data_IF_279590470386
#
_entry.id   IF_279590470386
#
_cell.length_a   1.000
_cell.length_b   1.000
_cell.length_c   1.000
_cell.angle_alpha   90.00
_cell.angle_beta   90.00
_cell.angle_gamma   90.00
#
_symmetry.space_group_name_H-M   'P 1'
#
loop_
_entity.id
_entity.type
_entity.pdbx_description
1 polymer ?
#
# COMPACT_ATOMS: atom_id res chain seq x y z
N UNK A 1 -14.30 -21.42 3.24
CA UNK A 1 -14.89 -22.53 2.76
C UNK A 1 -13.20 -23.34 1.87
N UNK A 2 -12.95 -24.63 2.22
CA UNK A 2 -12.23 -25.23 1.10
C UNK A 2 -12.09 -26.42 0.69
N UNK A 3 -11.95 -26.70 -0.67
CA UNK A 3 -12.14 -28.19 -1.36
C UNK A 3 -10.98 -28.30 -1.74
N UNK A 4 -10.74 -29.85 -2.47
CA UNK A 4 -9.94 -30.10 -3.24
C UNK A 4 -10.36 -30.37 -4.66
N UNK A 5 -9.76 -30.00 -5.85
CA UNK A 5 -10.55 -30.27 -7.19
C UNK A 5 -10.85 -31.93 -7.21
N UNK A 6 -10.44 -33.07 -6.64
CA UNK A 6 -10.75 -34.29 -6.84
C UNK A 6 -11.93 -34.75 -5.92
N UNK A 7 -12.58 -34.04 -5.17
CA UNK A 7 -13.51 -34.29 -4.58
C UNK A 7 -14.94 -34.46 -5.30
N UNK A 8 -15.92 -35.35 -4.87
CA UNK A 8 -16.92 -35.92 -5.83
C UNK A 8 -17.97 -34.57 -5.86
N UNK A 9 -18.26 -33.52 -4.67
CA UNK A 9 -18.96 -32.63 -5.29
C UNK A 9 -18.49 -31.56 -5.13
N UNK A 10 -17.72 -31.53 -6.24
CA UNK A 10 -16.79 -30.05 -6.81
C UNK A 10 -17.55 -29.20 -7.22
N UNK A 11 -18.70 -29.83 -8.34
CA UNK A 11 -19.13 -29.33 -9.17
C UNK A 11 -20.25 -28.58 -8.40
N UNK A 12 -21.21 -29.67 -7.38
CA UNK A 12 -21.78 -28.70 -6.77
C UNK A 12 -21.37 -27.29 -5.51
N UNK A 13 -19.86 -27.81 -5.54
CA UNK A 13 -19.24 -26.26 -4.56
C UNK A 13 -18.93 -25.41 -5.18
N UNK A 14 -18.47 -25.58 -6.83
CA UNK A 14 -18.89 -24.41 -7.85
C UNK A 14 -20.04 -23.58 -7.91
N UNK A 15 -20.92 -24.28 -7.88
CA UNK A 15 -22.55 -24.04 -8.32
C UNK A 15 -22.78 -23.26 -7.11
N UNK A 16 -22.63 -23.38 -5.78
CA UNK A 16 -22.89 -23.07 -4.62
C UNK A 16 -23.21 -21.58 -4.24
N UNK A 17 -22.62 -21.07 -4.98
CA UNK A 17 -22.27 -19.03 -5.09
C UNK A 17 -22.98 -18.45 -6.62
N UNK A 18 -23.52 -19.72 -7.22
CA UNK A 18 -24.47 -18.85 -8.44
C UNK A 18 -25.22 -17.48 -8.27
N UNK A 19 -25.30 -16.63 -9.13
CA UNK A 19 -26.70 -15.70 -9.33
C UNK A 19 -27.95 -16.18 -9.14
N UNK A 20 -27.79 -17.19 -9.76
CA UNK A 20 -29.07 -18.48 -10.67
C UNK A 20 -29.49 -19.75 -10.11
N UNK A 21 -30.64 -20.40 -10.01
CA UNK A 21 -30.92 -21.22 -9.29
C UNK A 21 -31.82 -20.94 -8.29
N UNK A 22 -32.01 -22.79 -7.94
CA UNK A 22 -32.91 -22.23 -6.48
C UNK A 22 -32.12 -21.92 -5.39
N UNK A 23 -32.85 -21.12 -4.36
CA UNK A 23 -32.12 -20.69 -3.42
C UNK A 23 -31.55 -21.77 -2.16
N UNK A 24 -32.06 -23.03 -1.95
CA UNK A 24 -31.83 -24.21 -1.22
C UNK A 24 -30.57 -24.81 -1.59
N UNK A 25 -30.00 -24.81 -2.54
CA UNK A 25 -28.78 -24.91 -2.96
C UNK A 25 -27.94 -24.23 -3.03
N UNK A 26 -28.30 -22.98 -2.79
CA UNK A 26 -27.05 -21.72 -2.38
C UNK A 26 -26.35 -21.71 -1.19
N UNK A 27 -25.34 -20.99 -1.31
CA UNK A 27 -24.64 -20.48 0.12
C UNK A 27 -23.80 -19.53 -0.12
N UNK A 28 -24.65 -18.17 -0.45
CA UNK A 28 -23.91 -16.78 -1.00
C UNK A 28 -22.94 -15.99 -0.25
N UNK A 29 -23.50 -16.63 1.08
CA UNK A 29 -22.35 -15.54 1.85
C UNK A 29 -21.10 -16.53 2.56
N UNK A 30 -20.97 -17.77 1.98
CA UNK A 30 -19.62 -18.07 2.41
C UNK A 30 -18.78 -18.03 1.37
N UNK A 31 -17.59 -17.64 1.30
CA UNK A 31 -16.12 -17.53 1.00
C UNK A 31 -15.72 -18.96 0.71
N UNK A 32 -15.46 -19.34 -0.81
CA UNK A 32 -15.01 -20.21 -1.51
C UNK A 32 -13.65 -20.24 -2.00
N UNK A 33 -13.16 -21.37 -1.52
CA UNK A 33 -11.72 -21.37 -2.44
C UNK A 33 -11.29 -23.03 -2.63
N UNK A 34 -10.42 -22.91 -3.53
CA UNK A 34 -9.75 -24.39 -4.29
C UNK A 34 -8.19 -24.63 -3.17
N UNK A 35 -8.59 -26.05 -2.95
CA UNK A 35 -6.92 -26.44 -2.45
C UNK A 35 -6.67 -27.22 -3.59
N UNK A 36 -5.78 -26.48 -4.54
CA UNK A 36 -5.09 -27.31 -5.52
C UNK A 36 -3.98 -27.58 -5.68
N UNK A 37 -3.58 -29.45 -5.82
CA UNK A 37 -2.12 -30.01 -5.97
C UNK A 37 -1.80 -29.44 -7.95
N UNK A 38 -0.50 -29.72 -7.81
CA UNK A 38 -0.61 -29.32 -8.74
C UNK A 38 -0.34 -30.37 -9.72
N UNK A 39 -0.40 -31.67 -9.63
CA UNK A 39 -1.07 -32.88 -10.41
C UNK A 39 -2.27 -32.23 -11.41
N UNK A 40 -3.26 -31.78 -10.91
CA UNK A 40 -4.73 -31.32 -11.13
C UNK A 40 -3.73 -30.34 -12.72
N UNK A 41 -3.25 -29.26 -12.58
CA UNK A 41 -2.88 -28.08 -13.10
C UNK A 41 -2.40 -29.35 -14.75
N UNK A 42 -1.23 -29.94 -14.27
CA UNK A 42 -0.37 -30.64 -14.91
C UNK A 42 -1.07 -31.39 -15.90
N UNK A 43 -2.41 -32.53 -15.19
CA UNK A 43 -3.62 -33.25 -16.02
C UNK A 43 -4.07 -31.63 -17.00
N UNK A 44 -4.49 -30.83 -17.16
CA UNK A 44 -5.04 -29.47 -17.72
C UNK A 44 -4.35 -29.44 -18.69
N UNK A 45 -3.08 -28.97 -18.25
CA UNK A 45 -2.23 -28.71 -19.45
C UNK A 45 -1.81 -29.79 -20.23
N UNK A 46 -1.78 -31.04 -19.89
CA UNK A 46 -1.81 -32.12 -20.77
C UNK A 46 -2.89 -32.66 -21.63
N UNK A 47 -4.26 -32.30 -21.14
CA UNK A 47 -5.71 -32.65 -21.65
C UNK A 47 -5.77 -33.88 -21.89
N UNK A 48 -5.17 -34.36 -19.88
CA UNK A 48 -5.50 -35.71 -19.24
C UNK A 48 -7.12 -35.69 -18.82
N UNK A 49 -7.13 -37.03 -18.04
CA UNK A 49 -8.72 -37.13 -17.21
C UNK A 49 -8.60 -36.96 -15.79
N UNK A 50 -9.06 -36.63 -15.23
CA UNK A 50 -9.15 -36.48 -13.58
C UNK A 50 -10.20 -36.91 -13.23
N UNK A 51 -9.81 -37.64 -12.08
CA UNK A 51 -10.86 -38.41 -11.32
C UNK A 51 -11.62 -37.87 -9.99
N UNK A 52 -12.65 -37.83 -9.85
CA UNK A 52 -13.19 -37.21 -8.26
C UNK A 52 -13.69 -38.57 -7.76
N UNK A 53 -13.47 -38.29 -6.20
CA UNK A 53 -13.29 -38.78 -5.67
C UNK A 53 -13.81 -39.46 -4.19
N UNK A 54 -14.44 -40.13 -2.98
CA UNK A 54 -14.67 -39.37 -2.30
C UNK A 54 -13.67 -39.77 -0.92
N UNK A 55 -13.36 -38.57 -0.21
CA UNK A 55 -12.86 -38.79 0.98
C UNK A 55 -12.35 -39.83 2.23
N UNK A 56 -13.73 -40.63 2.59
CA UNK A 56 -14.26 -41.45 2.85
C UNK A 56 -13.42 -43.13 2.32
N UNK A 57 -13.65 -42.96 0.90
CA UNK A 57 -12.89 -44.36 0.43
C UNK A 57 -11.62 -43.55 -0.19
N UNK A 58 -11.14 -42.86 -0.77
CA UNK A 58 -9.75 -42.67 -0.67
C UNK A 58 -9.00 -41.57 0.30
N UNK A 59 -8.80 -42.11 1.76
CA UNK A 59 -8.23 -41.83 2.63
C UNK A 59 -6.81 -41.05 2.48
N UNK A 60 -6.14 -40.06 2.98
CA UNK A 60 -5.16 -39.44 2.96
C UNK A 60 -4.70 -38.39 2.03
N UNK A 61 -5.67 -38.48 0.77
CA UNK A 61 -5.31 -37.32 -0.10
C UNK A 61 -5.03 -36.05 0.36
N UNK A 62 -5.97 -35.58 1.30
CA UNK A 62 -6.10 -34.30 2.03
C UNK A 62 -4.53 -34.07 3.10
N UNK A 63 -4.38 -35.62 3.27
CA UNK A 63 -2.79 -35.26 4.42
C UNK A 63 -1.62 -35.55 3.79
N UNK A 64 -1.90 -35.61 2.17
CA UNK A 64 -0.73 -35.53 1.50
C UNK A 64 -0.35 -34.50 0.71
N UNK A 65 0.77 -34.44 0.23
CA UNK A 65 1.14 -33.40 -1.24
C UNK A 65 2.11 -33.25 -2.06
N UNK A 66 2.64 -32.76 -2.82
CA UNK A 66 3.74 -33.16 -3.80
C UNK A 66 3.73 -34.15 -4.39
N UNK A 67 4.68 -35.00 -4.54
CA UNK A 67 5.10 -36.52 -5.25
C UNK A 67 4.37 -37.52 -4.14
N UNK A 68 3.91 -37.40 -2.73
CA UNK A 68 3.47 -38.33 -2.12
C UNK A 68 1.74 -38.12 -2.83
N UNK A 69 1.20 -37.32 -2.94
CA UNK A 69 0.10 -36.99 -3.14
C UNK A 69 -0.17 -37.79 -4.63
N UNK A 70 0.52 -37.33 -5.50
CA UNK A 70 0.31 -37.70 -7.11
C UNK A 70 0.63 -39.19 -6.82
N UNK A 71 1.46 -40.06 -6.37
CA UNK A 71 1.42 -41.44 -5.93
C UNK A 71 0.82 -42.27 -5.11
N UNK A 72 -0.21 -41.89 -4.42
CA UNK A 72 -1.40 -42.00 -3.94
C UNK A 72 -2.81 -42.01 -4.55
N UNK A 73 -2.90 -40.39 -5.54
CA UNK A 73 -3.76 -40.40 -6.22
C UNK A 73 -3.93 -41.03 -7.52
N UNK A 74 -2.97 -41.70 -8.20
CA UNK A 74 -2.25 -42.67 -9.16
C UNK A 74 -2.93 -44.11 -8.50
N UNK A 75 -2.37 -44.29 -7.42
CA UNK A 75 -3.08 -45.74 -6.93
C UNK A 75 -4.24 -45.82 -6.42
N UNK A 76 -5.02 -44.73 -6.51
CA UNK A 76 -6.51 -44.83 -6.35
C UNK A 76 -7.60 -44.87 -7.51
N UNK A 77 -6.50 -44.60 -8.21
CA UNK A 77 -7.00 -44.22 -9.63
C UNK A 77 -6.90 -45.40 -10.38
N UNK A 78 -5.21 -46.56 -10.22
CA UNK A 78 -5.39 -47.31 -10.76
C UNK A 78 -6.17 -48.47 -10.15
N UNK A 79 -6.54 -48.51 -8.89
CA UNK A 79 -7.39 -49.50 -8.02
C UNK A 79 -9.22 -49.05 -8.51
N UNK A 80 -9.56 -48.08 -9.09
CA UNK A 80 -10.77 -47.90 -9.95
C UNK A 80 -11.86 -47.29 -8.71
N UNK A 81 -11.08 -46.63 -7.72
CA UNK A 81 -11.45 -45.99 -6.57
C UNK A 81 -11.98 -44.22 -6.99
N UNK A 82 -13.00 -43.78 -8.16
CA UNK A 82 -13.32 -42.86 -8.19
C UNK A 82 -14.89 -42.99 -8.18
N UNK A 83 -15.64 -42.06 -8.45
CA UNK A 83 -16.67 -41.77 -8.16
C UNK A 83 -16.93 -41.51 -9.65
N UNK A 84 -16.91 -40.54 -10.29
CA UNK A 84 -16.39 -39.95 -11.77
C UNK A 84 -15.06 -39.72 -12.33
N UNK A 85 -14.86 -40.05 -13.50
CA UNK A 85 -13.74 -39.70 -14.09
C UNK A 85 -14.12 -38.57 -15.39
N UNK A 86 -13.34 -37.56 -15.25
CA UNK A 86 -13.77 -36.38 -16.10
C UNK A 86 -12.80 -35.65 -17.17
N UNK A 87 -12.50 -35.22 -18.27
CA UNK A 87 -11.70 -34.55 -18.72
C UNK A 87 -11.12 -33.22 -18.02
N UNK A 88 -10.09 -33.48 -17.07
CA UNK A 88 -9.71 -32.18 -16.56
C UNK A 88 -9.74 -30.95 -17.37
N UNK A 89 -9.79 -30.31 -18.28
CA UNK A 89 -10.16 -29.30 -18.96
C UNK A 89 -11.89 -29.06 -19.00
N UNK A 90 -12.86 -29.97 -18.43
CA UNK A 90 -13.60 -30.02 -18.13
C UNK A 90 -14.19 -29.22 -16.71
N UNK A 91 -13.45 -29.71 -15.66
CA UNK A 91 -13.24 -28.80 -14.60
C UNK A 91 -12.64 -27.93 -14.47
N UNK A 92 -11.91 -27.48 -15.44
CA UNK A 92 -10.90 -26.04 -15.61
C UNK A 92 -11.66 -25.31 -16.05
N UNK A 93 -13.00 -25.15 -16.59
CA UNK A 93 -13.50 -24.68 -17.48
C UNK A 93 -14.87 -24.11 -16.58
N UNK A 94 -15.36 -24.83 -15.28
CA UNK A 94 -16.59 -24.91 -14.48
C UNK A 94 -15.75 -23.85 -13.56
N UNK A 95 -14.76 -23.85 -13.42
CA UNK A 95 -14.11 -23.01 -12.01
C UNK A 95 -13.75 -21.50 -12.60
N UNK A 96 -13.58 -21.57 -14.19
CA UNK A 96 -13.00 -20.46 -14.44
C UNK A 96 -14.46 -19.59 -14.68
N UNK A 97 -15.78 -20.47 -15.29
CA UNK A 97 -17.09 -20.10 -15.19
C UNK A 97 -17.48 -19.66 -13.85
N UNK A 98 -17.49 -20.50 -13.26
CA UNK A 98 -17.69 -19.60 -11.96
C UNK A 98 -16.82 -18.53 -11.76
N UNK A 99 -16.04 -18.03 -11.67
CA UNK A 99 -14.90 -17.56 -11.46
C UNK A 99 -15.34 -16.06 -11.61
N UNK A 100 -15.57 -16.20 -13.07
CA UNK A 100 -16.23 -14.76 -13.85
C UNK A 100 -17.52 -14.09 -13.44
N UNK A 101 -18.51 -15.74 -12.86
CA UNK A 101 -20.02 -15.17 -12.21
C UNK A 101 -19.70 -14.54 -10.91
N UNK A 102 -19.00 -14.96 -10.35
CA UNK A 102 -19.07 -14.60 -8.66
C UNK A 102 -17.93 -14.37 -8.06
N UNK A 103 -16.66 -13.90 -8.85
CA UNK A 103 -15.31 -13.94 -8.17
C UNK A 103 -14.98 -15.01 -7.68
N UNK A 104 -15.64 -15.89 -7.54
CA UNK A 104 -15.05 -17.20 -6.47
C UNK A 104 -14.92 -18.49 -7.29
N UNK A 105 -14.01 -19.69 -6.81
CA UNK A 105 -13.36 -19.33 -5.73
C UNK A 105 -12.32 -19.29 -5.60
N UNK A 106 -11.24 -18.93 -4.37
CA UNK A 106 -10.12 -18.39 -4.46
C UNK A 106 -9.17 -20.05 -5.19
N UNK A 107 -8.07 -19.83 -5.64
CA UNK A 107 -7.02 -20.47 -5.76
C UNK A 107 -5.79 -20.57 -5.32
N UNK A 108 -5.62 -21.52 -4.35
CA UNK A 108 -4.82 -21.72 -3.40
C UNK A 108 -3.84 -23.61 -4.20
N UNK A 109 -2.74 -22.68 -3.95
CA UNK A 109 -1.58 -23.86 -4.29
C UNK A 109 -1.09 -24.75 -3.04
N UNK A 110 -1.87 -25.83 -2.98
CA UNK A 110 -1.66 -27.26 -1.98
C UNK A 110 0.03 -27.50 -1.80
N UNK A 111 0.85 -27.76 -2.73
CA UNK A 111 2.00 -27.82 -2.94
C UNK A 111 2.78 -27.35 -2.79
N UNK A 112 2.48 -25.93 -3.19
CA UNK A 112 3.79 -24.57 -3.04
C UNK A 112 3.47 -24.70 -1.83
N UNK A 113 2.53 -24.28 -0.80
CA UNK A 113 2.00 -23.96 0.55
C UNK A 113 2.95 -24.68 1.36
N UNK A 114 2.73 -26.00 1.57
CA UNK A 114 3.11 -27.04 2.35
C UNK A 114 4.67 -27.35 1.67
N UNK A 115 5.14 -26.69 0.59
CA UNK A 115 6.56 -27.25 0.53
C UNK A 115 7.18 -25.68 0.87
N UNK A 116 6.60 -24.87 1.45
CA UNK A 116 7.33 -23.47 1.88
C UNK A 116 6.85 -22.83 2.92
N UNK A 117 6.12 -24.29 4.08
CA UNK A 117 5.81 -23.68 4.99
C UNK A 117 6.90 -24.01 6.05
N UNK A 118 6.74 -22.82 7.00
CA UNK A 118 8.14 -23.08 7.86
C UNK A 118 7.76 -23.86 9.25
N UNK A 119 6.16 -24.32 9.37
CA UNK A 119 5.52 -25.68 10.37
C UNK A 119 5.48 -26.54 9.79
N UNK A 120 6.69 -27.01 8.43
CA UNK A 120 6.20 -28.38 8.04
C UNK A 120 6.94 -29.73 8.99
N UNK A 121 7.14 -29.22 10.00
CA UNK A 121 7.57 -30.19 11.35
C UNK A 121 6.04 -30.38 12.08
N UNK A 122 5.27 -29.71 11.95
CA UNK A 122 4.16 -29.66 12.87
C UNK A 122 2.64 -30.79 11.92
N UNK A 123 2.70 -30.56 10.23
CA UNK A 123 2.18 -31.23 9.83
C UNK A 123 1.71 -30.74 8.71
N UNK A 124 0.73 -31.01 7.90
CA UNK A 124 0.15 -30.85 6.32
C UNK A 124 -0.49 -29.65 6.24
N UNK A 125 -0.59 -28.36 6.04
CA UNK A 125 -1.55 -27.41 6.04
C UNK A 125 -2.66 -27.58 4.93
N UNK A 126 -3.80 -27.85 5.20
CA UNK A 126 -4.93 -28.14 4.24
C UNK A 126 -5.50 -26.75 4.16
N UNK A 127 -5.80 -25.79 4.34
CA UNK A 127 -6.28 -24.56 3.84
C UNK A 127 -5.86 -23.55 4.44
N UNK A 128 -6.32 -22.45 4.25
CA UNK A 128 -5.73 -20.98 4.20
C UNK A 128 -7.03 -20.73 5.19
N UNK A 129 -6.73 -19.41 5.85
CA UNK A 129 -8.27 -18.30 5.88
C UNK A 129 -8.94 -17.32 5.03
N UNK A 130 -10.31 -16.87 5.21
CA UNK A 130 -10.73 -16.12 4.89
C UNK A 130 -10.88 -15.55 3.72
N UNK A 131 -9.54 -15.04 3.81
CA UNK A 131 -9.07 -13.72 2.57
C UNK A 131 -7.92 -14.44 2.26
N UNK A 132 -7.81 -15.86 2.18
CA UNK A 132 -6.18 -16.64 1.60
C UNK A 132 -5.38 -16.51 1.56
N UNK A 133 -4.83 -15.46 2.89
CA UNK A 133 -3.71 -14.63 3.02
C UNK A 133 -2.59 -15.38 3.91
N UNK A 134 -3.16 -16.08 4.34
CA UNK A 134 -2.42 -16.98 6.16
C UNK A 134 -2.70 -18.51 5.53
N UNK A 135 -1.04 -19.08 5.31
CA UNK A 135 -1.04 -20.12 5.62
C UNK A 135 -0.46 -20.98 6.49
N UNK A 136 -1.06 -21.34 7.37
CA UNK A 136 -0.44 -22.14 9.00
C UNK A 136 -1.09 -23.42 9.32
N UNK A 137 -0.62 -24.24 9.48
CA UNK A 137 -0.54 -25.31 10.30
C UNK A 137 -1.91 -25.27 11.78
N UNK A 138 -3.02 -26.19 11.15
CA UNK A 138 -4.12 -26.12 11.89
C UNK A 138 -4.40 -27.63 12.29
N UNK A 139 -4.92 -28.14 13.48
CA UNK A 139 -5.59 -29.32 13.47
C UNK A 139 -6.87 -29.28 14.71
N UNK A 140 -7.20 -30.29 14.85
CA UNK A 140 -8.29 -30.31 15.68
C UNK A 140 -7.53 -30.14 17.28
N UNK A 141 -6.51 -29.70 17.65
CA UNK A 141 -6.06 -29.80 19.05
C UNK A 141 -5.12 -28.41 18.96
N UNK A 142 -4.57 -27.86 18.02
CA UNK A 142 -3.94 -26.74 16.86
C UNK A 142 -4.86 -25.86 16.69
N UNK A 143 -4.93 -24.68 16.85
CA UNK A 143 -5.68 -23.55 16.09
C UNK A 143 -4.61 -22.54 15.71
N UNK A 144 -4.58 -22.30 14.57
CA UNK A 144 -3.61 -21.27 13.89
C UNK A 144 -4.19 -19.89 14.15
N UNK A 145 -3.61 -18.77 15.01
CA UNK A 145 -4.22 -17.48 15.22
C UNK A 145 -3.21 -16.35 13.95
N UNK A 146 -3.27 -15.35 13.97
CA UNK A 146 -2.74 -14.54 13.02
C UNK A 146 -3.22 -13.14 13.89
N UNK A 147 -2.26 -12.49 14.77
CA UNK A 147 -2.29 -10.90 14.89
C UNK A 147 -1.83 -10.10 13.79
N UNK A 148 -2.77 -9.16 13.52
CA UNK A 148 -3.11 -8.65 12.40
C UNK A 148 -2.58 -6.94 12.36
N UNK A 149 -1.50 -6.29 12.00
CA UNK A 149 -1.49 -5.28 12.11
C UNK A 149 -0.91 -4.04 10.66
N UNK A 150 -1.06 -3.59 10.99
CA UNK A 150 -0.85 -1.92 9.59
C UNK A 150 -0.34 -1.05 10.05
N UNK A 151 0.82 -0.79 8.77
CA UNK A 151 1.22 0.50 9.41
C UNK A 151 0.65 1.64 8.08
N UNK A 152 0.11 3.06 8.65
CA UNK A 152 0.03 3.97 7.91
C UNK A 152 1.10 4.50 7.09
N UNK A 153 2.25 4.10 5.76
CA UNK A 153 3.44 4.74 5.73
C UNK A 153 2.91 6.20 5.45
N UNK A 154 1.93 7.08 5.08
CA UNK A 154 1.31 8.13 4.15
C UNK A 154 2.04 8.90 5.56
N UNK A 155 1.75 8.56 7.00
CA UNK A 155 2.39 8.81 8.00
C UNK A 155 3.42 9.41 8.25
N UNK A 156 4.50 8.89 7.43
CA UNK A 156 6.07 8.71 7.67
C UNK A 156 6.32 9.50 6.60
N UNK A 157 5.53 10.18 5.58
CA UNK A 157 6.39 11.06 4.71
C UNK A 157 6.00 12.41 5.02
N UNK A 158 7.71 12.46 5.28
CA UNK A 158 7.97 14.27 5.85
C UNK A 158 7.97 15.20 3.95
N UNK A 159 7.16 16.37 4.04
CA UNK A 159 7.10 17.53 3.18
C UNK A 159 7.36 18.66 3.72
N UNK A 160 8.78 19.27 3.32
CA UNK A 160 9.60 20.48 3.58
C UNK A 160 9.26 20.83 2.29
N UNK A 161 9.26 22.79 3.03
CA UNK A 161 9.61 23.28 1.47
C UNK A 161 10.56 24.16 1.72
N UNK A 162 11.55 24.31 0.63
CA UNK A 162 12.86 24.88 0.88
C UNK A 162 12.92 25.66 -0.27
N UNK A 163 13.72 26.76 -0.02
CA UNK A 163 14.69 27.52 -0.92
C UNK A 163 15.69 26.55 -2.17
N UNK A 164 15.49 26.28 -3.18
CA UNK A 164 16.15 25.11 -4.35
C UNK A 164 17.85 26.29 -4.09
N UNK A 165 18.81 25.50 -4.07
CA UNK A 165 20.07 25.47 -3.94
C UNK A 165 20.14 26.77 -2.61
N UNK A 166 19.52 26.74 -1.94
CA UNK A 166 19.79 27.86 -0.98
C UNK A 166 21.05 28.83 -0.09
N UNK A 167 22.27 27.78 -0.37
CA UNK A 167 23.40 28.54 -0.37
C UNK A 167 23.77 29.20 -1.79
N UNK A 168 23.80 29.04 -2.74
CA UNK A 168 23.54 29.56 -4.09
C UNK A 168 22.64 30.50 -4.46
N UNK A 169 21.42 30.66 -3.80
CA UNK A 169 20.51 31.35 -3.75
C UNK A 169 21.07 32.79 -3.00
N UNK A 170 21.54 32.68 -1.93
CA UNK A 170 22.05 33.42 -0.53
C UNK A 170 23.03 34.14 -1.21
N UNK A 171 23.96 33.66 -1.88
CA UNK A 171 25.44 34.45 -2.61
C UNK A 171 24.57 35.17 -3.54
N UNK A 172 24.21 34.50 -4.68
CA UNK A 172 23.52 35.10 -5.86
C UNK A 172 22.73 36.60 -5.70
N UNK A 173 21.81 36.60 -4.64
CA UNK A 173 20.77 37.45 -4.24
C UNK A 173 20.96 38.48 -3.18
N UNK A 174 21.41 39.23 -3.44
CA UNK A 174 21.31 40.44 -2.35
C UNK A 174 20.06 41.07 -1.53
N UNK A 175 19.21 40.34 -0.41
CA UNK A 175 18.08 40.93 -0.78
C UNK A 175 17.51 42.11 0.47
N UNK A 176 17.32 43.39 0.43
CA UNK A 176 17.36 44.45 0.66
C UNK A 176 15.94 44.01 1.35
N UNK A 177 15.10 44.55 2.51
CA UNK A 177 14.02 44.69 3.42
C UNK A 177 14.03 46.59 3.34
N UNK A 178 13.68 46.93 2.68
CA UNK A 178 13.01 48.46 3.65
C UNK A 178 12.17 48.44 4.06
N UNK A 179 12.15 48.94 5.60
CA UNK A 179 11.03 48.70 6.41
C UNK A 179 10.80 49.77 6.88
N UNK A 180 9.98 50.00 8.16
CA UNK A 180 9.33 51.06 9.12
C UNK A 180 8.74 50.61 10.69
N UNK A 181 8.63 51.09 11.62
CA UNK A 181 8.54 50.33 12.64
C UNK A 181 7.11 50.64 12.59
N UNK A 182 6.09 49.73 13.59
CA UNK A 182 4.72 49.47 13.66
C UNK A 182 4.00 49.04 12.36
N UNK A 183 4.90 48.17 11.39
CA UNK A 183 4.49 48.13 9.69
C UNK A 183 4.01 46.27 9.96
N UNK A 184 2.60 45.84 10.40
CA UNK A 184 2.29 44.40 9.85
C UNK A 184 3.13 43.65 8.96
N UNK A 185 3.25 44.14 7.81
CA UNK A 185 3.45 43.28 6.15
C UNK A 185 5.20 43.55 6.24
N UNK A 186 5.98 44.83 6.72
CA UNK A 186 7.23 44.28 7.39
C UNK A 186 7.71 43.29 7.95
N UNK A 187 7.18 42.83 9.28
CA UNK A 187 7.09 41.94 9.73
C UNK A 187 7.09 40.45 9.32
N UNK A 188 5.80 40.55 8.71
CA UNK A 188 5.95 39.32 7.91
C UNK A 188 6.30 39.20 6.81
N UNK A 189 7.06 39.97 6.22
CA UNK A 189 8.64 39.97 5.00
C UNK A 189 9.67 39.19 5.87
N UNK A 190 10.09 40.14 6.90
CA UNK A 190 10.64 39.06 7.37
C UNK A 190 10.48 38.11 8.00
N UNK A 191 9.91 37.63 8.46
CA UNK A 191 9.21 36.68 9.18
C UNK A 191 9.34 35.27 8.05
N UNK A 192 8.97 35.95 6.89
CA UNK A 192 8.86 34.50 5.43
C UNK A 192 10.40 34.73 5.19
N UNK A 193 11.23 35.21 5.05
CA UNK A 193 12.48 35.14 4.77
C UNK A 193 13.38 34.57 5.83
N UNK A 194 13.11 34.37 6.93
CA UNK A 194 13.96 33.95 8.32
C UNK A 194 13.32 32.48 7.69
N UNK A 195 11.99 32.30 7.89
CA UNK A 195 11.32 31.05 7.82
C UNK A 195 12.38 30.07 6.61
N UNK A 196 12.55 30.47 5.54
CA UNK A 196 13.20 29.87 4.44
C UNK A 196 14.89 30.41 4.63
N UNK A 197 15.45 30.81 5.89
CA UNK A 197 16.78 30.53 5.75
C UNK A 197 17.41 31.41 4.80
N UNK A 198 16.55 32.95 3.87
CA UNK A 198 16.95 33.61 3.23
C UNK A 198 17.97 34.41 4.00
N UNK A 199 18.99 35.21 3.25
CA UNK A 199 19.84 35.94 4.01
C UNK A 199 19.29 37.57 3.61
N UNK A 200 19.10 38.37 4.45
CA UNK A 200 18.71 40.05 3.85
C UNK A 200 18.87 40.94 5.08
N UNK A 201 19.41 42.20 4.15
CA UNK A 201 19.62 43.10 5.00
C UNK A 201 18.36 44.29 5.24
N UNK A 202 18.39 45.19 6.53
CA UNK A 202 17.25 45.54 6.54
C UNK A 202 17.59 47.28 6.36
N UNK A 203 16.83 47.68 5.84
CA UNK A 203 16.62 49.60 6.21
C UNK A 203 16.00 50.11 6.79
N UNK A 204 15.90 50.64 7.70
CA UNK A 204 14.88 51.18 8.53
C UNK A 204 14.35 52.55 7.66
N UNK A 205 13.25 52.68 7.58
CA UNK A 205 12.80 53.98 6.92
C UNK A 205 11.47 54.54 7.89
N UNK A 206 11.56 54.15 8.98
CA UNK A 206 10.50 54.85 10.17
C UNK A 206 10.49 56.58 10.19
N UNK A 207 11.82 57.30 9.72
CA UNK A 207 11.47 58.82 10.00
C UNK A 207 10.47 59.14 8.38
N UNK A 208 9.90 59.68 8.62
CA UNK A 208 8.84 60.13 8.02
C UNK A 208 9.22 60.94 6.62
N UNK A 209 10.42 61.71 6.74
CA UNK A 209 11.44 62.61 5.50
C UNK A 209 12.20 61.85 4.59
N UNK A 210 12.75 60.91 5.72
CA UNK A 210 13.56 59.99 4.17
C UNK A 210 12.46 58.80 3.59
N UNK A 211 11.81 58.18 4.48
CA UNK A 211 10.98 57.74 3.89
C UNK A 211 9.78 58.16 2.78
N UNK A 212 9.42 59.66 2.85
CA UNK A 212 8.71 60.23 1.58
C UNK A 212 9.87 60.48 0.64
N UNK A 213 11.01 61.02 0.69
CA UNK A 213 11.70 61.02 -0.23
C UNK A 213 12.42 59.73 -0.76
N UNK A 214 12.30 58.73 -0.21
CA UNK A 214 12.59 57.00 -0.55
C UNK A 214 11.18 57.02 -1.62
N UNK A 215 10.11 57.41 -1.15
CA UNK A 215 8.96 56.79 -1.98
C UNK A 215 9.08 57.87 -3.28
N UNK A 216 9.52 59.17 -3.33
CA UNK A 216 9.71 60.07 -4.51
C UNK A 216 10.65 59.04 -5.49
N UNK A 217 11.89 59.02 -5.09
CA UNK A 217 12.99 58.63 -6.11
C UNK A 217 12.85 57.24 -6.88
N UNK A 218 11.95 55.85 -5.58
CA UNK A 218 11.64 54.79 -6.47
C UNK A 218 10.31 54.92 -6.97
N UNK A 219 9.14 56.58 -7.42
CA UNK A 219 8.08 56.17 -8.10
C UNK A 219 8.56 57.01 -9.32
N UNK A 220 8.02 56.07 -10.59
CA UNK A 220 8.13 56.58 -11.89
C UNK A 220 6.63 57.11 -12.43
N UNK A 221 6.13 57.91 -12.48
CA UNK A 221 5.03 58.37 -12.92
C UNK A 221 4.68 58.21 -14.57
N UNK A 222 5.72 58.26 -15.24
CA UNK A 222 5.71 57.72 -17.24
C UNK A 222 5.38 56.18 -16.88
N UNK A 223 6.14 55.60 -16.09
CA UNK A 223 5.85 54.03 -16.21
C UNK A 223 4.85 53.79 -15.14
N UNK A 224 3.97 54.77 -14.66
CA UNK A 224 2.72 54.09 -13.35
C UNK A 224 3.29 53.88 -12.67
N UNK A 225 4.49 53.69 -12.28
CA UNK A 225 4.83 52.75 -10.83
C UNK A 225 5.03 53.74 -9.63
N UNK A 226 4.06 53.72 -8.66
CA UNK A 226 3.81 54.50 -7.67
C UNK A 226 4.10 53.68 -6.24
N UNK A 227 5.42 54.22 -5.69
CA UNK A 227 5.84 53.96 -4.97
C UNK A 227 5.22 54.71 -3.73
N UNK A 228 4.07 53.97 -1.98
CA UNK A 228 3.59 54.75 -1.22
C UNK A 228 3.58 54.04 0.07
N UNK A 229 4.27 53.09 0.30
CA UNK A 229 3.73 51.31 1.06
C UNK A 229 5.10 50.56 1.44
N UNK A 230 5.25 50.77 2.95
CA UNK A 230 5.98 49.71 3.80
C UNK A 230 5.61 48.13 3.70
N UNK A 231 6.61 47.27 3.50
CA UNK A 231 7.55 47.36 3.37
C UNK A 231 8.04 47.36 1.42
N UNK A 232 9.30 47.79 0.94
CA UNK A 232 10.02 47.52 0.08
C UNK A 232 10.73 46.32 -0.38
N UNK A 233 11.20 45.61 -0.99
CA UNK A 233 12.04 44.41 -1.27
C UNK A 233 12.64 44.99 -2.54
N UNK A 234 13.55 44.75 -2.37
CA UNK A 234 15.53 44.56 -3.61
C UNK A 234 15.67 43.37 -3.93
N UNK A 235 15.86 43.04 -4.81
CA UNK A 235 16.78 42.19 -4.97
C UNK A 235 17.76 42.71 -5.93
N UNK A 236 19.23 42.35 -5.88
CA UNK A 236 20.42 42.64 -6.61
C UNK A 236 19.96 44.69 -6.98
N UNK A 237 19.42 45.32 -6.27
CA UNK A 237 19.27 46.58 -6.34
C UNK A 237 17.93 46.96 -7.01
N UNK A 238 17.61 45.91 -7.74
CA UNK A 238 16.36 45.93 -8.67
C UNK A 238 15.16 45.97 -7.32
N UNK A 239 14.26 46.81 -7.49
CA UNK A 239 13.09 46.79 -6.67
C UNK A 239 11.85 45.26 -7.66
N UNK A 240 11.60 44.65 -6.51
CA UNK A 240 10.27 43.92 -6.65
C UNK A 240 8.87 43.71 -6.37
N UNK A 241 8.82 44.88 -5.15
CA UNK A 241 7.55 45.19 -4.74
C UNK A 241 7.70 44.86 -3.00
N UNK A 242 6.33 45.15 -2.48
CA UNK A 242 5.63 44.42 -1.21
C UNK A 242 6.07 43.27 -0.71
N UNK A 243 5.45 43.01 0.43
CA UNK A 243 4.98 41.41 1.21
C UNK A 243 4.40 40.61 0.02
N UNK A 244 3.39 40.92 -1.06
CA UNK A 244 2.93 40.35 -1.79
C UNK A 244 3.86 39.66 -3.15
N UNK A 245 4.63 40.53 -3.38
CA UNK A 245 5.51 40.26 -4.82
C UNK A 245 6.63 39.50 -4.50
N UNK A 246 6.97 39.43 -3.02
CA UNK A 246 8.26 39.06 -2.35
C UNK A 246 7.86 37.44 -2.17
N UNK A 247 6.45 37.33 -1.71
CA UNK A 247 5.57 35.70 -1.57
C UNK A 247 5.81 35.10 -3.09
N UNK A 248 5.40 36.02 -3.71
CA UNK A 248 5.36 35.18 -5.42
C UNK A 248 6.49 34.89 -5.74
N UNK A 249 7.80 35.88 -5.68
CA UNK A 249 8.37 35.44 -6.22
C UNK A 249 9.65 34.37 -5.43
N UNK A 250 9.56 33.95 -3.96
CA UNK A 250 10.04 33.18 -3.13
C UNK A 250 9.27 32.02 -3.81
N UNK A 251 7.66 31.55 -4.31
CA UNK A 251 7.02 30.63 -4.93
C UNK A 251 7.32 30.06 -5.84
N UNK A 252 8.34 30.84 -6.89
CA UNK A 252 9.01 30.47 -7.84
C UNK A 252 10.62 29.62 -7.54
N UNK A 253 11.05 29.84 -6.28
CA UNK A 253 12.73 29.39 -5.89
C UNK A 253 12.25 28.35 -5.02
N UNK A 254 10.99 27.93 -4.18
CA UNK A 254 10.90 26.79 -3.54
C UNK A 254 10.46 25.33 -4.24
N UNK A 255 11.34 24.71 -3.78
CA UNK A 255 11.09 23.04 -3.89
C UNK A 255 10.44 22.32 -2.64
N UNK A 256 9.64 21.48 -3.34
CA UNK A 256 9.40 20.21 -1.72
C UNK A 256 10.18 19.18 -1.99
N UNK A 257 10.47 19.02 -1.12
CA UNK A 257 10.96 18.17 -0.41
C UNK A 257 10.48 16.78 0.15
N UNK A 258 10.48 15.77 -0.34
CA UNK A 258 9.75 14.64 0.27
C UNK A 258 10.76 13.75 0.96
N UNK A 259 10.71 13.03 2.40
CA UNK A 259 11.47 12.38 2.76
C UNK A 259 10.30 11.67 3.56
N UNK A 260 11.16 10.21 3.81
CA UNK A 260 10.59 9.24 4.22
C UNK A 260 11.42 9.26 6.07
N UNK A 261 10.52 9.39 7.10
CA UNK A 261 11.13 8.46 8.59
C UNK A 261 11.26 7.07 8.69
N UNK A 262 12.40 7.12 8.02
CA UNK A 262 12.75 5.28 8.30
C UNK A 262 13.17 5.11 10.09
N UNK A 263 13.36 6.33 10.41
CA UNK A 263 14.02 6.17 12.14
C UNK A 263 12.57 6.00 12.94
N UNK A 264 11.39 6.33 12.92
CA UNK A 264 10.07 6.22 13.41
C UNK A 264 9.28 4.66 12.64
N UNK A 265 9.49 4.66 11.17
CA UNK A 265 9.53 3.59 10.69
C UNK A 265 9.74 2.12 12.39
N UNK A 266 11.00 2.28 12.23
CA UNK A 266 11.48 1.79 13.10
C UNK A 266 10.98 1.01 14.20
N UNK A 267 10.64 2.34 15.20
CA UNK A 267 10.43 2.73 17.12
C UNK A 267 8.94 1.73 16.19
N UNK A 268 8.30 2.36 15.33
CA UNK A 268 6.88 1.98 15.37
C UNK A 268 7.05 0.03 15.05
N UNK A 269 7.56 -0.43 14.09
CA UNK A 269 8.10 -1.92 13.82
C UNK A 269 7.95 -2.46 15.57
N UNK A 270 9.31 -2.04 16.05
CA UNK A 270 9.71 -2.70 17.23
C UNK A 270 8.45 -2.67 18.77
N UNK A 271 7.67 -1.33 18.68
CA UNK A 271 6.63 -1.83 19.59
C UNK A 271 5.63 -2.55 19.14
N UNK A 272 5.63 -3.02 17.57
CA UNK A 272 4.81 -3.97 17.40
C UNK A 272 5.02 -5.48 17.86
N UNK A 273 6.57 -5.68 17.34
CA UNK A 273 7.21 -7.14 17.85
C UNK A 273 7.16 -7.16 19.10
N UNK A 274 7.06 -6.07 20.31
CA UNK A 274 7.06 -6.09 21.53
C UNK A 274 5.70 -6.64 22.11
N UNK A 275 4.37 -6.19 21.30
CA UNK A 275 3.38 -6.34 21.50
C UNK A 275 2.83 -7.72 21.10
N UNK A 276 3.11 -8.14 20.34
CA UNK A 276 3.15 -9.89 19.79
C UNK A 276 3.66 -10.51 20.23
N UNK A 277 4.97 -10.29 21.18
CA UNK A 277 5.87 -10.80 22.38
C UNK A 277 5.26 -11.11 23.30
N UNK A 278 4.76 -10.25 23.81
CA UNK A 278 3.34 -10.33 25.06
C UNK A 278 1.97 -10.70 24.89
N UNK A 279 2.13 -11.08 23.79
CA UNK A 279 0.69 -12.00 23.53
C UNK A 279 1.46 -13.22 23.40
N UNK A 280 1.90 -13.52 22.83
CA UNK A 280 2.88 -14.78 23.28
C UNK A 280 2.98 -15.48 24.49
N UNK A 281 3.50 -15.33 25.23
CA UNK A 281 4.06 -14.80 26.67
C UNK A 281 3.08 -15.13 27.49
N UNK A 282 1.54 -14.78 27.35
CA UNK A 282 0.46 -14.71 28.06
C UNK A 282 -0.41 -15.86 27.12
N UNK A 283 -0.22 -16.96 26.43
CA UNK A 283 -0.90 -17.83 25.84
C UNK A 283 0.07 -19.58 26.53
#
# INVERSE_FOLDING_TARGET
MYIEPWHADIFTFLDAKKNNGAEEIRARDLFYALWVPDLFIKRVRENSYWSLMCPNECPGLCDTYSTKFEDLYIKYESEGKYRKQIPAIELWNAIINSQIESGTPYMSYKDHANNKSNQSNLGTIKSSNLCNEIYQYSDSTETAVCNLASICLSQLVNKTKMIKNLSSFNELNKLTVYSKNNCKYCDLAKELLLHYNVNFDVIDLSDDDERMDFYEEHSDLEARIIVNTMPQIFINQTRIGGYTELKEYLDTQIETITTFDYHKLGHITETLVENIDVIIDKN
#
